data_IF_204513497039
#
_entry.id   IF_204513497039
#
_cell.length_a   1.000
_cell.length_b   1.000
_cell.length_c   1.000
_cell.angle_alpha   90.00
_cell.angle_beta   90.00
_cell.angle_gamma   90.00
#
_symmetry.space_group_name_H-M   'P 1'
#
loop_
_entity.id
_entity.type
_entity.pdbx_description
1 polymer ?
#
# COMPACT_ATOMS: atom_id res chain seq x y z
N UNK A 1 -30.58 -15.73 7.90
CA UNK A 1 -29.91 -14.67 8.34
C UNK A 1 -28.74 -15.42 8.89
N UNK A 2 -27.78 -15.09 7.92
CA UNK A 2 -26.48 -15.88 8.55
C UNK A 2 -25.26 -14.58 8.52
N UNK A 3 -24.83 -14.77 10.01
CA UNK A 3 -23.73 -13.75 10.31
C UNK A 3 -22.53 -14.23 9.52
N UNK A 4 -22.16 -13.22 8.68
CA UNK A 4 -20.52 -13.13 7.98
C UNK A 4 -19.36 -12.77 8.70
N UNK A 5 -18.86 -13.13 9.27
CA UNK A 5 -17.49 -12.24 10.05
C UNK A 5 -16.63 -12.43 9.25
N UNK A 6 -15.67 -11.30 8.79
CA UNK A 6 -14.17 -11.71 7.57
C UNK A 6 -13.65 -10.99 8.45
N UNK A 7 -12.73 -11.52 9.21
CA UNK A 7 -11.41 -11.43 10.10
C UNK A 7 -10.03 -10.73 9.70
N UNK A 8 -9.60 -11.20 8.14
CA UNK A 8 -8.45 -11.20 7.72
C UNK A 8 -7.92 -10.31 6.41
N UNK A 9 -8.09 -9.39 6.53
CA UNK A 9 -7.90 -7.80 5.48
C UNK A 9 -7.25 -6.77 6.42
N UNK A 10 -6.15 -6.70 5.85
CA UNK A 10 -5.09 -5.82 6.59
C UNK A 10 -4.80 -4.20 5.80
N UNK A 11 -5.45 -3.23 6.44
CA UNK A 11 -5.14 -1.87 5.83
C UNK A 11 -3.70 -1.50 6.29
N UNK A 12 -2.38 -0.63 5.06
CA UNK A 12 -1.47 -0.37 5.34
C UNK A 12 -1.37 1.28 5.11
N UNK A 13 -1.40 2.04 6.12
CA UNK A 13 -1.27 3.41 5.37
C UNK A 13 -0.02 3.47 5.51
N UNK A 14 0.54 4.48 4.10
CA UNK A 14 1.23 5.60 4.11
C UNK A 14 1.24 6.59 3.89
N UNK A 15 1.89 7.85 4.86
CA UNK A 15 1.57 9.28 4.69
C UNK A 15 2.94 9.95 4.41
N UNK A 16 2.78 10.95 4.11
CA UNK A 16 4.52 11.54 3.86
C UNK A 16 4.87 11.25 2.59
N UNK A 17 6.72 10.77 2.64
CA UNK A 17 7.01 10.73 1.47
C UNK A 17 7.24 9.25 1.41
N UNK A 18 7.73 8.84 0.34
CA UNK A 18 8.01 7.50 -0.52
C UNK A 18 8.86 7.28 -1.37
N UNK A 19 10.24 7.49 -0.74
CA UNK A 19 11.86 7.86 -1.75
C UNK A 19 12.82 6.93 -1.09
N UNK A 20 13.64 6.73 -1.46
CA UNK A 20 15.16 5.92 -1.31
C UNK A 20 15.06 5.51 0.44
N UNK A 21 14.88 7.25 1.10
CA UNK A 21 15.17 6.97 2.83
C UNK A 21 14.25 6.24 3.47
N UNK A 22 12.68 6.58 2.75
CA UNK A 22 11.16 5.73 3.38
C UNK A 22 11.21 4.71 2.76
N UNK A 23 11.32 4.35 1.36
CA UNK A 23 11.00 2.83 0.65
C UNK A 23 11.64 1.69 1.49
N UNK A 24 12.72 1.43 2.16
CA UNK A 24 12.87 0.66 3.10
C UNK A 24 12.18 -0.04 4.24
N UNK A 25 11.59 0.90 4.72
CA UNK A 25 10.62 0.88 6.04
C UNK A 25 9.39 0.39 5.43
N UNK A 26 8.58 1.03 4.29
CA UNK A 26 7.52 0.76 4.10
C UNK A 26 7.34 -0.89 3.42
N UNK A 27 8.72 -1.29 2.64
CA UNK A 27 8.58 -2.68 2.25
C UNK A 27 8.64 -3.52 3.10
N UNK A 28 9.67 -3.33 4.47
CA UNK A 28 9.64 -4.10 5.72
C UNK A 28 8.13 -4.38 6.24
N UNK A 29 7.63 -3.61 6.59
CA UNK A 29 6.22 -3.68 6.86
C UNK A 29 5.01 -4.36 6.18
N UNK A 30 5.45 -4.52 4.65
CA UNK A 30 4.37 -4.91 4.16
C UNK A 30 4.98 -6.35 4.29
N UNK A 31 5.98 -6.61 4.01
CA UNK A 31 6.80 -8.08 4.09
C UNK A 31 6.21 -8.76 5.41
N UNK A 32 6.04 -8.18 6.36
CA UNK A 32 5.52 -8.75 7.63
C UNK A 32 3.86 -9.24 7.43
N UNK A 33 3.52 -8.40 6.89
CA UNK A 33 1.64 -9.39 6.35
C UNK A 33 1.96 -10.18 5.44
N UNK A 34 2.41 -10.34 3.97
CA UNK A 34 3.03 -11.14 3.09
C UNK A 34 3.23 -12.35 3.17
N UNK A 35 2.63 -13.02 4.06
CA UNK A 35 3.02 -14.95 4.18
C UNK A 35 1.99 -15.81 3.30
N UNK A 36 2.30 -16.90 3.24
CA UNK A 36 1.59 -17.90 2.93
C UNK A 36 0.20 -18.03 3.74
N UNK A 37 -1.23 -17.84 3.01
CA UNK A 37 -2.47 -17.94 4.04
C UNK A 37 -2.43 -16.39 4.64
N UNK A 38 -1.94 -15.47 4.46
CA UNK A 38 -2.18 -14.20 5.38
C UNK A 38 -3.65 -13.78 4.98
N UNK A 39 -3.33 -12.58 5.43
CA UNK A 39 -4.55 -11.34 5.36
C UNK A 39 -4.32 -10.74 3.80
N UNK A 40 -5.24 -10.25 3.32
CA UNK A 40 -5.27 -9.49 1.96
C UNK A 40 -5.17 -8.00 2.57
N UNK A 41 -4.41 -7.47 1.74
CA UNK A 41 -3.28 -6.55 1.65
C UNK A 41 -3.59 -5.24 0.99
N UNK A 42 -4.44 -4.12 1.97
CA UNK A 42 -4.70 -2.93 0.81
C UNK A 42 -3.74 -1.87 1.98
N UNK A 43 -3.15 -1.42 0.21
CA UNK A 43 -2.01 -0.59 0.71
C UNK A 43 -3.00 1.05 0.75
N UNK A 44 -2.99 2.41 1.62
CA UNK A 44 -3.13 3.13 1.29
C UNK A 44 -2.54 4.46 1.04
N UNK A 45 -2.23 4.96 0.05
CA UNK A 45 -1.08 6.02 -0.56
C UNK A 45 -1.43 7.26 -0.41
N UNK A 46 -2.74 7.02 0.02
CA UNK A 46 -3.87 8.56 -0.32
C UNK A 46 -3.37 9.60 0.43
N UNK A 47 -2.26 9.80 1.55
CA UNK A 47 -1.48 10.87 1.71
C UNK A 47 -0.53 10.85 2.09
N UNK A 48 0.27 10.61 0.64
CA UNK A 48 1.60 10.12 0.49
C UNK A 48 1.96 11.71 -0.70
N UNK A 49 2.68 12.33 -0.38
CA UNK A 49 2.91 13.72 -0.74
C UNK A 49 3.83 13.69 -1.98
N UNK A 50 4.93 13.08 -1.47
CA UNK A 50 6.13 12.16 -2.92
C UNK A 50 6.12 10.92 -2.85
N UNK A 51 6.20 10.49 -4.01
CA UNK A 51 6.17 8.87 -4.58
C UNK A 51 7.04 9.22 -5.80
N UNK A 52 8.54 8.65 -5.62
CA UNK A 52 9.55 8.24 -6.00
C UNK A 52 9.67 6.74 -7.06
N UNK A 53 10.55 6.65 -7.62
CA UNK A 53 11.26 5.01 -8.58
C UNK A 53 11.23 4.43 -7.19
N UNK A 54 11.45 4.71 -6.21
CA UNK A 54 11.61 3.50 -4.95
C UNK A 54 10.30 3.06 -4.43
N UNK A 55 9.41 4.02 -4.50
CA UNK A 55 7.98 3.66 -3.58
C UNK A 55 7.34 2.87 -4.70
N UNK A 56 7.64 3.22 -6.51
CA UNK A 56 6.92 2.20 -7.44
C UNK A 56 7.86 0.95 -7.19
N UNK A 57 9.19 0.75 -6.79
CA UNK A 57 10.15 -0.60 -6.95
C UNK A 57 9.34 -1.62 -5.58
N UNK A 58 8.66 -0.70 -5.03
CA UNK A 58 8.24 -1.00 -3.40
C UNK A 58 7.02 -1.85 -3.74
N UNK A 59 6.00 -0.96 -4.59
CA UNK A 59 5.01 -1.88 -4.62
C UNK A 59 5.10 -2.83 -5.93
N UNK A 60 5.67 -2.60 -6.63
CA UNK A 60 6.24 -3.66 -7.29
C UNK A 60 6.64 -4.89 -6.81
N UNK A 61 7.63 -5.23 -5.40
CA UNK A 61 7.59 -6.67 -4.86
C UNK A 61 6.83 -6.45 -4.03
N UNK A 62 6.21 -6.03 -3.71
CA UNK A 62 5.17 -6.43 -2.64
C UNK A 62 3.88 -7.00 -3.40
N UNK A 63 3.51 -6.98 -4.32
CA UNK A 63 2.87 -7.74 -5.50
C UNK A 63 3.08 -8.80 -5.87
N UNK A 64 4.51 -8.93 -6.43
CA UNK A 64 5.12 -10.25 -6.56
C UNK A 64 5.09 -11.11 -5.80
N UNK A 65 5.29 -11.13 -4.34
CA UNK A 65 5.50 -11.80 -2.97
C UNK A 65 3.70 -11.78 -2.66
N UNK A 66 3.15 -10.95 -2.62
CA UNK A 66 1.52 -11.57 -2.65
C UNK A 66 1.15 -12.20 -3.52
N UNK A 67 0.99 -12.28 -4.69
CA UNK A 67 0.49 -13.44 -5.71
C UNK A 67 1.58 -14.49 -5.42
N UNK A 68 3.08 -14.73 -4.99
CA UNK A 68 3.80 -15.61 -4.76
C UNK A 68 2.95 -16.41 -3.28
N UNK A 69 2.39 -15.91 -2.48
CA UNK A 69 1.91 -16.46 -1.29
C UNK A 69 0.35 -16.74 -1.13
N UNK A 70 -0.35 -15.81 -2.12
CA UNK A 70 -1.80 -16.40 -2.62
C UNK A 70 -2.11 -15.28 -1.65
N UNK A 71 -2.10 -13.93 -1.44
CA UNK A 71 -2.66 -12.89 -0.84
C UNK A 71 -3.01 -11.84 -1.83
N UNK A 72 -4.18 -11.36 -1.48
CA UNK A 72 -4.87 -10.48 -2.62
C UNK A 72 -4.14 -8.90 -2.15
N UNK A 73 -3.40 -7.95 -3.33
CA UNK A 73 -2.84 -7.00 -2.91
C UNK A 73 -3.40 -6.04 -3.65
N UNK A 74 -3.69 -5.31 -2.94
CA UNK A 74 -4.57 -4.07 -3.65
C UNK A 74 -3.78 -2.64 -3.05
N UNK A 75 -3.83 -1.35 -3.99
CA UNK A 75 -3.67 -0.14 -4.11
C UNK A 75 -4.45 0.78 -3.80
N UNK A 76 -4.79 1.51 -2.61
CA UNK A 76 -5.31 2.87 -2.74
C UNK A 76 -4.58 3.77 -3.14
N UNK A 77 -5.38 4.85 -4.30
CA UNK A 77 -4.29 6.11 -4.45
C UNK A 77 -5.37 6.95 -5.65
N UNK A 78 -5.72 7.86 -4.84
CA UNK A 78 -6.59 8.76 -5.40
C UNK A 78 -5.67 10.65 -5.86
N UNK A 79 -4.19 10.45 -5.45
CA UNK A 79 -3.25 11.48 -6.13
C UNK A 79 -2.68 11.26 -7.48
N UNK A 80 -2.41 12.55 -8.15
CA UNK A 80 -1.54 12.41 -9.59
C UNK A 80 0.14 12.08 -9.04
N UNK A 81 0.17 12.15 -7.69
CA UNK A 81 1.53 12.02 -7.03
C UNK A 81 1.65 10.55 -6.88
N UNK A 82 0.65 9.61 -6.90
CA UNK A 82 1.39 7.98 -7.12
C UNK A 82 0.61 7.59 -8.73
N UNK A 83 -0.31 7.79 -8.92
CA UNK A 83 -1.34 7.93 -10.04
C UNK A 83 -0.18 7.57 -11.33
N UNK A 84 0.90 9.23 -11.34
CA UNK A 84 1.26 9.76 -12.38
C UNK A 84 2.22 8.49 -12.62
N UNK A 85 3.59 8.19 -12.05
CA UNK A 85 4.44 7.20 -11.02
C UNK A 85 4.26 5.62 -12.28
N UNK A 86 2.88 5.69 -12.13
CA UNK A 86 2.28 3.92 -11.88
C UNK A 86 2.07 3.78 -13.56
N UNK A 87 1.31 5.05 -13.85
CA UNK A 87 0.71 4.74 -15.77
C UNK A 87 2.66 4.50 -16.38
N UNK A 88 3.12 5.56 -16.07
CA UNK A 88 4.69 5.63 -16.77
C UNK A 88 5.10 4.58 -17.11
N UNK A 89 5.36 4.04 -16.04
CA UNK A 89 5.91 2.49 -15.77
C UNK A 89 4.77 1.36 -16.12
N UNK A 90 3.68 1.66 -16.92
CA UNK A 90 2.68 0.45 -16.97
C UNK A 90 2.51 -0.72 -16.71
N UNK A 91 2.31 0.54 -15.19
CA UNK A 91 1.91 -0.74 -14.12
C UNK A 91 0.81 -0.69 -13.03
N UNK A 92 -0.01 0.25 -13.71
CA UNK A 92 -0.75 0.43 -12.89
C UNK A 92 -2.23 -0.31 -13.57
N UNK A 93 -1.90 -0.97 -14.94
CA UNK A 93 -3.15 -2.01 -15.02
C UNK A 93 -2.74 -3.68 -14.17
N UNK A 94 -1.43 -3.53 -13.83
CA UNK A 94 -1.06 -5.17 -13.55
C UNK A 94 -1.50 -4.98 -11.39
N UNK A 95 -1.86 -3.58 -11.39
CA UNK A 95 -2.15 -3.11 -10.08
C UNK A 95 -3.59 -3.30 -9.93
N UNK A 96 -4.38 -3.92 -8.72
CA UNK A 96 -5.45 -3.68 -8.70
C UNK A 96 -5.52 -1.79 -7.67
N UNK A 97 -5.40 -0.76 -8.16
CA UNK A 97 -5.44 0.50 -8.01
C UNK A 97 -6.49 1.37 -8.29
N UNK A 98 -7.20 1.84 -7.12
CA UNK A 98 -8.85 1.87 -6.69
C UNK A 98 -8.27 3.19 -5.88
N UNK A 99 -9.29 4.34 -6.52
CA UNK A 99 -9.15 5.77 -6.05
C UNK A 99 -9.81 5.48 -4.13
N UNK A 100 -10.31 4.86 -3.86
CA UNK A 100 -10.92 4.78 -2.15
C UNK A 100 -11.06 3.23 -1.94
N UNK A 101 -10.41 3.30 -0.65
CA UNK A 101 -10.51 2.23 0.38
C UNK A 101 -11.55 1.50 -0.02
N UNK A 102 -12.85 2.19 0.03
CA UNK A 102 -14.35 1.46 -0.40
C UNK A 102 -14.41 0.77 -1.44
N UNK A 103 -13.59 0.72 -2.55
CA UNK A 103 -13.36 0.22 -3.93
C UNK A 103 -12.42 -0.94 -3.76
N UNK A 104 -11.67 -0.64 -2.79
CA UNK A 104 -10.82 -1.73 -2.70
C UNK A 104 -11.48 -3.11 -1.82
N UNK A 105 -12.14 -2.51 -1.18
CA UNK A 105 -12.56 -3.35 0.16
C UNK A 105 -14.09 -4.03 -0.63
N UNK A 106 -14.69 -3.36 -1.73
CA UNK A 106 -15.58 -4.50 -2.53
C UNK A 106 -14.88 -5.48 -3.03
N UNK A 107 -13.80 -4.75 -3.87
CA UNK A 107 -12.98 -5.91 -5.18
C UNK A 107 -12.78 -7.18 -3.80
N UNK A 108 -11.57 -6.76 -3.02
CA UNK A 108 -11.77 -7.93 -1.68
C UNK A 108 -12.67 -8.77 -1.60
N UNK A 109 -14.36 -7.77 -1.80
CA UNK A 109 -15.73 -8.70 -1.02
C UNK A 109 -15.99 -8.78 -2.21
N UNK A 110 -15.68 -8.67 -3.72
CA UNK A 110 -15.45 -9.11 -5.02
C UNK A 110 -15.70 -10.49 -5.37
N UNK A 111 -15.70 -11.17 -4.36
CA UNK A 111 -15.42 -13.03 -4.36
C UNK A 111 -16.69 -13.28 -3.04
N UNK A 112 -17.37 -12.08 -2.26
CA UNK A 112 -18.90 -11.78 -1.53
C UNK A 112 -17.96 -12.19 0.10
N UNK A 113 -18.94 -11.44 0.95
CA UNK A 113 -18.75 -9.94 1.42
C UNK A 113 -19.04 -9.72 2.74
N UNK A 114 -18.01 -8.90 2.93
CA UNK A 114 -18.43 -8.18 4.96
C UNK A 114 -17.25 -7.77 5.86
N UNK A 115 -16.68 -6.51 5.45
CA UNK A 115 -15.73 -5.78 5.97
C UNK A 115 -15.77 -5.55 8.08
N UNK A 116 -14.86 -5.98 8.54
CA UNK A 116 -14.23 -5.44 9.56
C UNK A 116 -12.80 -5.00 9.41
N UNK A 117 -12.26 -3.83 8.93
CA UNK A 117 -11.47 -3.02 8.95
C UNK A 117 -11.00 -2.57 10.42
N UNK A 118 -9.47 -3.32 11.18
CA UNK A 118 -9.20 -2.73 12.02
C UNK A 118 -8.30 -1.82 11.47
N UNK A 119 -8.28 -0.43 11.76
CA UNK A 119 -7.38 0.55 12.23
C UNK A 119 -6.24 0.68 12.18
N UNK A 120 -5.04 0.02 12.05
CA UNK A 120 -3.55 -0.54 12.60
C UNK A 120 -2.85 0.80 12.25
N UNK A 121 -2.09 1.19 12.62
CA UNK A 121 -1.76 2.81 13.02
C UNK A 121 -0.87 2.97 11.60
N UNK A 122 -1.08 4.21 11.48
CA UNK A 122 -0.74 4.64 10.16
C UNK A 122 0.88 5.09 10.40
N UNK A 123 1.48 4.62 9.46
CA UNK A 123 2.87 4.67 9.32
C UNK A 123 2.96 5.59 8.83
N UNK A 124 3.76 6.87 9.84
CA UNK A 124 4.30 8.23 9.57
C UNK A 124 5.53 8.00 9.14
N UNK A 125 5.63 7.84 7.36
CA UNK A 125 6.84 8.32 6.71
C UNK A 125 7.25 9.84 7.06
N UNK A 126 8.23 9.53 7.85
CA UNK A 126 9.44 10.90 8.23
C UNK A 126 10.62 11.32 7.70
N UNK A 127 11.01 11.78 7.13
CA UNK A 127 12.52 12.21 6.40
C UNK A 127 12.74 12.99 7.58
N UNK A 128 14.20 12.78 8.24
CA UNK A 128 14.79 14.12 8.83
C UNK A 128 15.53 14.62 7.61
N UNK A 129 14.62 16.18 7.55
CA UNK A 129 15.25 16.73 7.41
C UNK A 129 16.96 17.34 7.06
N UNK A 130 17.52 17.07 6.56
CA UNK A 130 18.78 16.75 6.36
C UNK A 130 19.18 18.47 6.70
N UNK A 131 19.67 19.01 7.47
CA UNK A 131 20.23 20.23 7.54
C UNK A 131 21.39 20.77 6.83
N UNK A 132 20.66 21.31 6.48
CA UNK A 132 22.18 21.53 5.33
C UNK A 132 23.11 22.84 6.22
N UNK A 133 24.45 21.98 6.49
CA UNK A 133 25.78 22.47 7.43
C UNK A 133 26.22 23.33 6.07
N UNK A 134 26.21 24.30 5.76
CA UNK A 134 27.03 25.21 5.40
C UNK A 134 27.44 25.45 6.09
N UNK A 135 29.21 25.37 6.63
CA UNK A 135 30.26 25.76 7.30
C UNK A 135 31.29 25.54 6.36
N UNK A 136 31.66 26.81 5.56
CA UNK A 136 32.69 28.01 5.81
C UNK A 136 34.22 27.61 6.16
#
# INVERSE_FOLDING_TARGET
MVDSTHPHTVVVTARGDVDMATSPLLQSHLDEWIRCSGPDLVVDLTGVRHFGSAGVTVLVRAAASAKTAGVEFLVVAGGRVVLRPLRIIGVHDAFGVYPTISQTLERACGDSPTATTTPRTPLRLTTPSLSTATGR
#
